data_IF_543200966891
#
_entry.id   IF_543200966891
#
_cell.length_a   1.000
_cell.length_b   1.000
_cell.length_c   1.000
_cell.angle_alpha   90.00
_cell.angle_beta   90.00
_cell.angle_gamma   90.00
#
_symmetry.space_group_name_H-M   'P 1'
#
loop_
_entity.id
_entity.type
_entity.pdbx_description
1 polymer ?
#
# COMPACT_ATOMS: atom_id res chain seq x y z
N UNK A 1 -54.53 61.48 22.63
CA UNK A 1 -54.32 60.85 21.76
C UNK A 1 -53.28 61.27 21.21
N UNK A 2 -52.55 59.46 20.73
CA UNK A 2 -50.77 59.66 20.19
C UNK A 2 -49.88 60.57 21.01
N UNK A 3 -48.87 60.01 22.27
CA UNK A 3 -47.87 58.78 21.62
C UNK A 3 -46.41 59.48 21.49
N UNK A 4 -45.71 58.87 21.80
CA UNK A 4 -44.34 59.06 20.95
C UNK A 4 -43.86 57.98 20.53
N UNK A 5 -42.73 57.98 19.10
CA UNK A 5 -41.92 57.55 18.66
C UNK A 5 -40.51 57.75 18.50
N UNK A 6 -40.42 56.39 18.58
CA UNK A 6 -38.99 56.16 18.93
C UNK A 6 -37.69 55.47 17.90
N UNK A 7 -36.21 56.39 17.84
CA UNK A 7 -35.28 55.75 17.07
C UNK A 7 -35.15 54.76 16.30
N UNK A 8 -34.65 54.95 14.87
CA UNK A 8 -34.19 54.25 14.06
C UNK A 8 -33.28 53.65 14.41
N UNK A 9 -33.45 51.67 14.37
CA UNK A 9 -32.68 51.04 14.15
C UNK A 9 -32.39 50.40 13.29
N UNK A 10 -31.35 50.59 12.13
CA UNK A 10 -30.63 50.08 11.20
C UNK A 10 -29.70 48.63 11.69
N UNK A 11 -30.19 47.96 11.26
CA UNK A 11 -29.73 46.83 11.21
C UNK A 11 -28.98 46.36 10.00
N UNK A 12 -27.77 45.95 9.95
CA UNK A 12 -26.73 45.53 8.65
C UNK A 12 -27.24 44.28 8.39
N UNK A 13 -27.30 44.63 7.08
CA UNK A 13 -27.52 43.09 6.17
C UNK A 13 -27.04 41.94 6.43
N UNK A 14 -27.63 40.93 6.46
CA UNK A 14 -27.31 39.70 6.89
C UNK A 14 -25.99 38.99 5.51
N UNK A 15 -25.10 38.43 6.37
CA UNK A 15 -23.73 38.25 5.26
C UNK A 15 -24.39 36.67 4.32
N UNK A 16 -23.64 36.63 3.45
CA UNK A 16 -24.28 35.33 2.96
C UNK A 16 -23.63 34.19 3.24
N UNK A 17 -24.62 32.97 2.85
CA UNK A 17 -23.87 31.75 4.10
C UNK A 17 -22.52 31.32 3.06
N UNK A 18 -21.41 31.16 4.21
CA UNK A 18 -20.31 30.44 3.53
C UNK A 18 -20.92 28.77 2.68
N UNK A 19 -20.14 28.37 1.79
CA UNK A 19 -20.49 27.18 1.05
C UNK A 19 -19.55 26.11 2.24
N UNK A 20 -21.16 25.27 2.57
CA UNK A 20 -21.01 24.30 3.35
C UNK A 20 -19.57 23.89 3.31
N UNK A 21 -18.75 23.53 4.40
CA UNK A 21 -17.40 22.84 4.80
C UNK A 21 -18.30 21.37 4.88
N UNK A 22 -17.35 21.16 3.48
CA UNK A 22 -18.52 19.24 3.97
C UNK A 22 -17.87 18.27 4.58
N UNK A 23 -18.45 18.04 5.24
CA UNK A 23 -17.89 16.87 6.15
C UNK A 23 -17.62 16.16 5.56
N UNK A 24 -16.58 15.12 5.56
CA UNK A 24 -16.31 13.49 5.42
C UNK A 24 -17.25 12.45 5.30
N UNK A 25 -18.00 12.04 4.28
CA UNK A 25 -18.93 11.95 4.30
C UNK A 25 -18.37 10.09 5.07
N UNK A 26 -19.04 9.63 5.48
CA UNK A 26 -18.43 8.47 6.87
C UNK A 26 -18.48 7.23 5.27
N UNK A 27 -19.07 7.57 4.04
CA UNK A 27 -18.62 6.79 3.15
C UNK A 27 -17.38 6.40 2.27
N UNK A 28 -16.67 7.62 2.54
CA UNK A 28 -15.43 7.66 2.22
C UNK A 28 -14.09 7.11 2.91
N UNK A 29 -14.59 6.93 4.40
CA UNK A 29 -13.36 6.82 5.36
C UNK A 29 -14.09 4.97 5.51
N UNK A 30 -15.10 4.54 4.99
CA UNK A 30 -15.47 3.01 4.86
C UNK A 30 -14.79 2.40 3.59
N UNK A 31 -15.06 3.55 2.24
CA UNK A 31 -14.19 2.60 1.15
C UNK A 31 -12.20 3.11 1.16
N UNK A 32 -12.13 3.47 2.18
CA UNK A 32 -10.84 3.77 2.28
C UNK A 32 -10.33 2.36 3.12
N UNK A 33 -10.70 1.63 3.94
CA UNK A 33 -10.46 0.92 4.95
C UNK A 33 -10.67 -0.36 4.10
N UNK A 34 -11.53 -0.45 3.24
CA UNK A 34 -12.06 -1.83 2.93
C UNK A 34 -11.35 -1.91 1.82
N UNK A 35 -11.18 -0.67 0.58
CA UNK A 35 -10.10 -1.25 -0.26
C UNK A 35 -8.83 -1.82 0.69
N UNK A 36 -8.00 -1.29 1.55
CA UNK A 36 -6.75 -1.08 2.58
C UNK A 36 -7.18 -2.89 2.61
N UNK A 37 -7.68 -3.32 3.14
CA UNK A 37 -8.11 -4.52 3.82
C UNK A 37 -8.51 -5.34 2.76
N UNK A 38 -9.04 -5.59 2.22
CA UNK A 38 -9.53 -6.52 0.79
C UNK A 38 -8.32 -6.63 -0.06
N UNK A 39 -7.92 -5.24 -0.33
CA UNK A 39 -6.13 -5.42 -0.82
C UNK A 39 -5.34 -6.46 -0.50
N UNK A 40 -5.62 -6.28 1.04
CA UNK A 40 -4.38 -7.11 1.96
C UNK A 40 -4.68 -8.78 1.65
N UNK A 41 -6.07 -8.57 1.60
CA UNK A 41 -6.42 -10.58 1.77
C UNK A 41 -6.21 -11.08 0.64
N UNK A 42 -6.69 -10.23 -0.40
CA UNK A 42 -6.20 -10.67 -1.94
C UNK A 42 -4.81 -10.77 -2.00
N UNK A 43 -3.97 -10.13 -1.49
CA UNK A 43 -2.46 -10.73 -1.38
C UNK A 43 -1.77 -11.33 -0.85
N UNK A 44 -2.47 -11.79 0.58
CA UNK A 44 -2.30 -13.17 1.35
C UNK A 44 -2.39 -14.27 0.43
N UNK A 45 -3.76 -14.21 0.57
CA UNK A 45 -4.95 -15.60 -0.49
C UNK A 45 -3.71 -15.85 -1.52
N UNK A 46 -3.46 -14.93 -2.87
CA UNK A 46 -2.63 -14.99 -3.76
C UNK A 46 -0.79 -15.82 -3.07
N UNK A 47 -0.44 -15.31 -2.38
CA UNK A 47 1.00 -15.51 -1.46
C UNK A 47 0.51 -16.92 -1.30
N UNK A 48 -0.35 -17.45 -0.97
CA UNK A 48 -0.70 -18.95 -0.22
C UNK A 48 -0.47 -19.88 -1.43
N UNK A 49 -0.57 -19.41 -2.98
CA UNK A 49 -0.40 -20.33 -3.86
C UNK A 49 0.70 -20.16 -4.69
N UNK A 50 1.92 -19.24 -3.95
CA UNK A 50 2.97 -18.81 -4.62
C UNK A 50 3.93 -20.04 -4.71
N UNK A 51 4.92 -20.57 -5.11
CA UNK A 51 5.45 -21.33 -5.56
C UNK A 51 6.39 -21.45 -4.41
N UNK A 52 7.31 -21.81 -3.32
CA UNK A 52 8.23 -20.69 -2.55
C UNK A 52 8.44 -21.90 -1.18
N UNK A 53 9.26 -23.38 -1.33
CA UNK A 53 9.92 -24.28 -1.37
C UNK A 53 11.18 -24.39 -1.28
N UNK A 54 12.21 -23.87 -2.65
CA UNK A 54 13.15 -23.76 -2.87
C UNK A 54 13.92 -22.44 -2.11
N UNK A 55 14.77 -22.18 -2.04
CA UNK A 55 15.71 -21.45 -0.93
C UNK A 55 15.70 -20.26 -2.45
N UNK A 56 15.14 -18.97 -2.60
CA UNK A 56 15.14 -18.03 -3.59
C UNK A 56 15.93 -17.35 -4.16
N UNK A 57 17.16 -17.68 -3.87
CA UNK A 57 18.97 -17.60 -3.91
C UNK A 57 19.54 -18.76 -4.67
N UNK A 58 18.75 -20.00 -4.40
CA UNK A 58 19.07 -20.86 -4.91
C UNK A 58 18.44 -21.03 -6.52
N UNK A 59 18.84 -20.55 -7.77
CA UNK A 59 17.96 -20.40 -8.89
C UNK A 59 18.09 -21.76 -9.31
N UNK A 60 18.69 -22.94 -9.56
CA UNK A 60 18.24 -23.97 -9.93
C UNK A 60 17.41 -24.43 -9.62
N UNK A 61 17.27 -24.27 -8.28
CA UNK A 61 15.93 -25.35 -7.62
C UNK A 61 14.97 -24.35 -7.60
N UNK A 62 14.95 -22.97 -7.78
CA UNK A 62 13.49 -22.66 -8.08
C UNK A 62 12.91 -22.19 -8.91
N UNK A 63 13.83 -22.07 -10.46
CA UNK A 63 13.34 -21.73 -11.19
C UNK A 63 12.82 -23.35 -11.99
N UNK A 64 13.03 -24.68 -11.53
CA UNK A 64 12.84 -25.95 -11.53
C UNK A 64 11.48 -25.42 -10.70
N UNK A 65 11.14 -24.98 -9.90
CA UNK A 65 10.15 -25.24 -9.14
C UNK A 65 8.84 -24.14 -10.04
N UNK A 66 9.53 -23.15 -10.53
CA UNK A 66 8.77 -21.84 -11.06
C UNK A 66 8.23 -22.68 -12.65
N UNK A 67 8.93 -23.22 -12.85
CA UNK A 67 8.85 -24.31 -14.03
C UNK A 67 7.29 -24.97 -14.04
N UNK A 68 7.52 -25.86 -12.98
CA UNK A 68 6.84 -26.65 -12.66
C UNK A 68 4.97 -26.32 -11.98
N UNK A 69 5.26 -24.38 -12.25
CA UNK A 69 3.65 -24.28 -11.18
C UNK A 69 3.19 -23.55 -12.82
N UNK A 70 1.71 -24.16 -12.96
CA UNK A 70 0.93 -23.98 -13.79
C UNK A 70 0.07 -23.07 -13.51
N UNK A 71 -0.01 -22.39 -12.37
CA UNK A 71 -0.77 -21.15 -12.37
C UNK A 71 0.10 -19.65 -11.42
N UNK A 72 1.43 -19.57 -11.20
CA UNK A 72 2.58 -18.90 -11.67
C UNK A 72 2.06 -17.54 -12.14
N UNK A 73 1.52 -16.77 -13.23
CA UNK A 73 0.98 -16.39 -13.92
C UNK A 73 -0.31 -15.49 -13.21
N UNK A 74 -1.16 -16.46 -12.63
CA UNK A 74 -2.36 -16.03 -11.89
C UNK A 74 -2.21 -15.52 -10.61
N UNK A 75 -1.48 -16.21 -9.86
CA UNK A 75 -0.62 -15.83 -8.47
C UNK A 75 -0.02 -13.96 -8.24
N UNK A 76 0.89 -14.07 -9.58
CA UNK A 76 1.21 -12.59 -9.93
C UNK A 76 0.72 -11.43 -10.47
N UNK A 77 -0.90 -12.08 -11.23
CA UNK A 77 -2.11 -11.25 -11.52
C UNK A 77 -2.72 -10.95 -9.94
N UNK A 78 -2.76 -11.78 -9.12
CA UNK A 78 -3.70 -11.63 -7.78
C UNK A 78 -2.71 -10.53 -6.92
N UNK A 79 -1.84 -10.67 -6.59
CA UNK A 79 -0.64 -10.14 -6.38
C UNK A 79 -0.82 -8.53 -6.30
N UNK A 80 -1.03 -8.27 -7.54
CA UNK A 80 -1.20 -7.07 -8.60
C UNK A 80 -2.34 -6.61 -8.08
N UNK A 81 -3.26 -7.25 -8.25
CA UNK A 81 -4.99 -6.64 -7.88
C UNK A 81 -5.01 -6.50 -6.51
N UNK A 82 -3.94 -7.05 -5.60
CA UNK A 82 -4.06 -6.72 -3.92
C UNK A 82 -3.20 -5.66 -3.91
N UNK A 83 -2.13 -5.58 -4.39
CA UNK A 83 -1.16 -3.87 -3.64
C UNK A 83 -2.23 -3.15 -4.73
N UNK A 84 -2.93 -3.01 -5.76
CA UNK A 84 -3.59 -1.79 -6.61
C UNK A 84 -4.79 -1.35 -5.58
N UNK A 85 -5.33 -2.48 -4.88
CA UNK A 85 -6.32 -2.51 -4.12
C UNK A 85 -6.45 -1.50 -2.53
N UNK A 86 -5.26 -1.97 -2.24
CA UNK A 86 -4.03 -1.44 -1.07
C UNK A 86 -3.59 -0.19 -1.28
N UNK A 87 -3.06 -0.01 -2.62
CA UNK A 87 -2.95 1.30 -2.46
C UNK A 87 -3.39 2.32 -2.93
N UNK A 88 -5.08 1.96 -3.38
CA UNK A 88 -6.53 3.23 -3.71
C UNK A 88 -6.74 2.98 -2.06
N UNK A 89 -6.57 2.07 -1.14
CA UNK A 89 -7.31 2.43 -0.08
C UNK A 89 -6.32 3.47 0.89
N UNK A 90 -5.28 3.51 0.59
CA UNK A 90 -4.13 4.60 1.24
C UNK A 90 -4.33 5.94 0.30
N UNK A 91 -4.61 5.98 -0.95
CA UNK A 91 -4.94 7.41 -1.74
C UNK A 91 -6.31 7.84 -1.46
N UNK A 92 -6.80 6.78 -1.30
CA UNK A 92 -8.37 7.88 -0.45
C UNK A 92 -8.24 7.82 0.75
N UNK A 93 -7.67 7.43 1.68
CA UNK A 93 -7.49 7.43 2.96
C UNK A 93 -6.81 8.61 3.05
N UNK A 94 -5.46 8.91 2.01
CA UNK A 94 -4.85 10.61 2.20
C UNK A 94 -6.19 11.98 1.60
N UNK A 95 -6.69 11.22 0.89
CA UNK A 95 -8.01 12.43 0.83
C UNK A 95 -8.61 12.80 1.77
N UNK A 96 -9.24 11.33 2.52
CA UNK A 96 -10.24 11.70 3.61
C UNK A 96 -9.77 12.37 4.76
N UNK A 97 -8.28 12.22 4.77
CA UNK A 97 -7.33 12.94 6.46
C UNK A 97 -7.64 14.51 6.05
N UNK A 98 -7.91 15.00 5.05
CA UNK A 98 -7.96 16.30 4.64
C UNK A 98 -6.05 17.01 5.72
N UNK A 99 -5.16 17.33 4.44
CA UNK A 99 -4.34 17.62 4.91
C UNK A 99 -4.21 18.88 5.13
N UNK A 100 -3.80 19.15 7.05
CA UNK A 100 -3.57 20.68 7.16
C UNK A 100 -2.83 21.44 6.25
N UNK A 101 -3.10 22.46 6.35
CA UNK A 101 -1.96 23.79 5.68
C UNK A 101 -0.76 23.60 5.51
N UNK A 102 0.05 23.99 4.78
CA UNK A 102 1.49 24.16 5.31
C UNK A 102 1.95 22.80 4.60
N UNK A 103 3.21 22.34 5.96
CA UNK A 103 4.42 21.27 5.32
C UNK A 103 3.20 19.74 5.29
N UNK A 104 2.48 19.53 5.74
CA UNK A 104 1.47 18.55 6.18
C UNK A 104 0.59 18.82 4.65
N UNK A 105 0.68 19.82 3.78
CA UNK A 105 -0.26 19.70 2.60
C UNK A 105 1.32 18.67 1.77
N UNK A 106 2.51 18.92 1.99
CA UNK A 106 3.29 18.65 1.08
C UNK A 106 3.70 16.74 1.57
N UNK A 107 3.46 16.77 2.84
CA UNK A 107 3.50 14.89 3.40
C UNK A 107 2.38 14.35 2.95
N UNK A 108 1.05 14.71 2.29
CA UNK A 108 0.58 14.04 1.95
C UNK A 108 0.82 13.94 0.35
N UNK A 109 0.86 14.93 -0.31
CA UNK A 109 1.38 15.07 -2.08
C UNK A 109 1.96 13.80 -2.16
N UNK A 110 3.40 14.05 -1.12
CA UNK A 110 4.80 13.35 -1.09
C UNK A 110 3.75 11.33 -0.89
N UNK A 111 3.24 11.65 -0.04
CA UNK A 111 2.98 10.22 0.51
C UNK A 111 1.79 9.69 -1.07
N UNK A 112 1.23 10.49 -1.71
CA UNK A 112 0.42 10.03 -2.48
C UNK A 112 1.20 9.65 -4.00
N UNK A 113 2.18 10.24 -4.06
CA UNK A 113 3.70 10.13 -5.08
C UNK A 113 4.12 8.53 -4.85
N UNK A 114 4.53 8.45 -3.61
CA UNK A 114 5.50 7.42 -3.20
C UNK A 114 4.27 6.25 -3.59
N UNK A 115 3.05 6.44 -3.04
CA UNK A 115 2.14 5.12 -3.20
C UNK A 115 1.92 4.39 -4.65
N UNK A 116 1.75 5.76 -5.51
CA UNK A 116 1.58 5.12 -7.05
C UNK A 116 2.42 5.22 -7.72
N UNK A 117 4.12 5.70 -7.23
CA UNK A 117 5.31 4.37 -7.17
C UNK A 117 5.39 3.50 -7.55
N UNK A 118 5.20 3.13 -5.86
CA UNK A 118 5.14 1.85 -5.29
C UNK A 118 4.61 0.75 -6.26
N UNK A 119 2.81 1.28 -6.67
CA UNK A 119 2.31 0.05 -8.03
C UNK A 119 2.58 0.51 -8.98
N UNK A 120 3.22 1.44 -9.49
CA UNK A 120 4.16 1.56 -10.33
C UNK A 120 5.27 0.60 -11.06
N UNK A 121 5.96 0.48 -9.70
CA UNK A 121 7.11 -0.85 -9.60
C UNK A 121 6.51 -1.81 -9.47
N UNK A 122 5.27 -1.81 -8.50
CA UNK A 122 5.07 -3.42 -8.06
C UNK A 122 4.37 -4.01 -9.85
N UNK A 123 3.32 -3.09 -10.47
CA UNK A 123 3.01 -3.59 -11.78
C UNK A 123 4.24 -4.47 -12.72
N UNK A 124 5.18 -3.76 -12.89
CA UNK A 124 6.57 -3.76 -13.66
C UNK A 124 7.10 -5.09 -12.78
N UNK A 125 7.12 -4.79 -11.43
CA UNK A 125 7.77 -6.39 -10.45
C UNK A 125 7.04 -7.85 -11.35
N UNK A 126 5.80 -7.21 -11.58
CA UNK A 126 4.66 -8.65 -11.70
C UNK A 126 4.97 -8.71 -13.47
N UNK A 127 5.14 -7.90 -13.85
CA UNK A 127 5.53 -8.73 -15.46
C UNK A 127 6.85 -8.68 -15.29
N UNK A 128 7.86 -8.93 -14.62
CA UNK A 128 9.29 -9.41 -15.01
C UNK A 128 8.98 -10.61 -14.22
N UNK A 129 8.43 -11.00 -13.26
CA UNK A 129 8.60 -11.95 -12.41
C UNK A 129 7.66 -13.00 -12.81
N UNK A 130 5.89 -12.28 -12.33
CA UNK A 130 4.94 -13.11 -13.39
C UNK A 130 4.46 -14.00 -14.74
N UNK A 131 5.25 -13.32 -15.90
CA UNK A 131 5.23 -13.23 -16.74
C UNK A 131 6.77 -13.71 -17.73
N UNK A 132 7.37 -12.73 -17.49
CA UNK A 132 9.14 -12.70 -18.36
C UNK A 132 9.45 -13.96 -17.89
N UNK A 133 10.01 -14.07 -15.97
CA UNK A 133 10.66 -15.12 -15.50
C UNK A 133 10.31 -16.15 -15.91
N UNK A 134 8.35 -16.50 -16.00
CA UNK A 134 7.96 -17.20 -15.83
C UNK A 134 8.20 -17.95 -17.18
N UNK A 135 7.89 -17.71 -18.33
CA UNK A 135 8.48 -17.80 -19.63
C UNK A 135 10.19 -18.67 -19.78
N UNK A 136 10.96 -17.63 -19.19
CA UNK A 136 12.10 -17.76 -19.32
C UNK A 136 13.03 -19.01 -18.26
N UNK A 137 12.17 -19.30 -17.20
CA UNK A 137 12.00 -20.47 -16.65
C UNK A 137 11.84 -21.63 -17.32
N UNK A 138 10.44 -21.43 -17.99
CA UNK A 138 10.07 -22.96 -18.79
C UNK A 138 11.09 -23.05 -19.82
N UNK A 139 11.63 -22.24 -21.13
CA UNK A 139 12.10 -22.25 -21.81
C UNK A 139 13.29 -22.70 -21.36
N UNK A 140 13.72 -22.84 -20.40
CA UNK A 140 15.46 -23.45 -19.70
C UNK A 140 14.97 -24.78 -19.45
N UNK A 141 13.53 -25.22 -18.60
CA UNK A 141 13.36 -26.09 -18.31
C UNK A 141 13.35 -27.33 -19.45
N UNK A 142 12.46 -26.89 -20.43
CA UNK A 142 12.69 -27.29 -21.68
C UNK A 142 13.78 -27.61 -22.75
N UNK A 143 14.65 -27.09 -22.28
CA UNK A 143 15.90 -27.03 -23.38
C UNK A 143 16.82 -28.29 -23.34
N UNK A 144 17.24 -28.38 -24.08
CA UNK A 144 18.61 -29.63 -24.43
C UNK A 144 20.13 -28.79 -24.17
N UNK A 145 21.10 -29.70 -24.02
CA UNK A 145 22.06 -29.06 -24.63
C UNK A 145 21.96 -29.01 -25.83
N UNK A 146 22.84 -27.84 -26.30
CA UNK A 146 23.96 -26.73 -25.53
C UNK A 146 23.16 -25.65 -25.00
N UNK A 147 21.94 -25.57 -25.26
CA UNK A 147 21.48 -24.14 -25.47
C UNK A 147 20.89 -23.59 -23.60
N UNK A 148 21.12 -25.08 -23.14
CA UNK A 148 20.26 -24.97 -21.27
C UNK A 148 21.02 -23.90 -20.86
N UNK A 149 22.94 -23.55 -20.87
CA UNK A 149 23.25 -23.23 -20.01
C UNK A 149 22.70 -22.05 -20.63
N UNK A 150 22.50 -20.63 -21.97
CA UNK A 150 22.24 -19.91 -21.90
C UNK A 150 21.07 -19.34 -21.64
N UNK A 151 20.26 -20.41 -21.96
CA UNK A 151 18.84 -20.21 -21.41
C UNK A 151 18.35 -19.84 -19.65
N UNK A 152 19.37 -20.66 -19.09
CA UNK A 152 19.37 -20.13 -18.07
C UNK A 152 19.89 -18.87 -17.08
N UNK A 153 20.74 -18.79 -17.87
CA UNK A 153 21.53 -17.22 -17.82
C UNK A 153 20.47 -16.01 -18.24
N UNK A 154 19.85 -16.36 -19.06
CA UNK A 154 18.48 -15.06 -19.64
C UNK A 154 17.70 -15.44 -18.57
N UNK A 155 17.00 -16.41 -17.92
CA UNK A 155 16.40 -16.37 -16.36
C UNK A 155 17.09 -16.20 -15.48
N UNK A 156 18.45 -16.18 -15.33
CA UNK A 156 19.29 -15.20 -14.03
C UNK A 156 18.96 -14.09 -14.12
N UNK A 157 19.41 -13.47 -15.43
CA UNK A 157 19.17 -12.10 -15.51
C UNK A 157 18.19 -11.19 -15.45
N UNK A 158 17.14 -11.54 -15.80
CA UNK A 158 15.45 -11.61 -15.50
C UNK A 158 15.27 -11.37 -13.33
N UNK A 159 15.88 -12.32 -12.80
CA UNK A 159 15.77 -13.05 -11.35
C UNK A 159 16.67 -11.77 -11.00
N UNK A 160 17.80 -10.79 -11.49
CA UNK A 160 18.58 -9.90 -10.41
C UNK A 160 17.75 -8.58 -10.91
N UNK A 161 16.77 -8.21 -12.00
CA UNK A 161 16.30 -7.38 -12.49
C UNK A 161 15.12 -7.16 -11.09
N UNK A 162 13.79 -8.67 -11.44
CA UNK A 162 13.28 -8.71 -10.36
C UNK A 162 14.07 -8.36 -8.84
N UNK A 163 14.95 -8.22 -8.21
CA UNK A 163 15.40 -8.11 -7.11
C UNK A 163 15.47 -6.66 -6.66
N UNK A 164 16.59 -6.00 -8.22
CA UNK A 164 16.10 -4.33 -7.75
C UNK A 164 14.71 -3.71 -7.77
N UNK A 165 13.65 -3.99 -8.64
CA UNK A 165 12.52 -3.59 -8.99
C UNK A 165 11.86 -4.10 -7.58
N UNK A 166 11.41 -5.58 -7.22
CA UNK A 166 10.86 -5.44 -5.49
C UNK A 166 11.72 -4.49 -4.40
N UNK A 167 13.24 -4.33 -4.32
CA UNK A 167 13.92 -3.30 -3.84
C UNK A 167 13.56 -1.85 -4.00
N UNK A 168 12.89 -1.43 -4.60
CA UNK A 168 12.77 -0.25 -5.23
C UNK A 168 11.30 0.30 -4.78
N UNK A 169 10.66 -1.05 -5.38
CA UNK A 169 8.98 -0.91 -4.89
C UNK A 169 8.86 -1.16 -3.18
N UNK A 170 9.34 -1.52 -2.59
CA UNK A 170 9.73 -1.74 -0.93
C UNK A 170 10.61 -0.02 -0.67
N UNK A 171 10.99 0.02 -1.23
CA UNK A 171 11.39 1.74 -0.38
C UNK A 171 10.26 2.60 -0.78
N UNK A 172 10.13 2.65 -2.10
CA UNK A 172 8.82 3.67 -2.22
C UNK A 172 7.43 3.02 -0.88
N UNK A 173 6.65 1.45 -1.07
CA UNK A 173 5.66 1.46 -0.68
C UNK A 173 6.19 2.08 1.14
N UNK A 174 7.69 1.60 1.30
CA UNK A 174 7.94 2.09 2.84
C UNK A 174 7.69 3.78 3.12
N UNK A 175 7.80 4.44 2.23
CA UNK A 175 8.13 5.94 2.03
C UNK A 175 6.52 6.03 2.40
N UNK A 176 5.56 5.71 1.46
CA UNK A 176 4.35 5.52 1.15
C UNK A 176 3.41 5.50 2.94
N UNK A 177 4.13 4.43 3.03
CA UNK A 177 3.63 4.01 4.70
C UNK A 177 3.77 5.37 5.96
N UNK A 178 4.94 5.65 5.51
CA UNK A 178 5.76 6.43 6.95
C UNK A 178 4.82 7.67 6.48
N UNK A 179 4.78 8.38 5.55
CA UNK A 179 4.03 9.57 4.87
C UNK A 179 2.58 9.59 5.42
N UNK A 180 1.86 8.36 5.30
CA UNK A 180 0.24 8.36 5.36
C UNK A 180 0.36 8.39 7.09
N UNK A 181 1.08 7.52 7.61
CA UNK A 181 0.83 7.13 9.23
C UNK A 181 1.04 8.65 9.66
N UNK A 182 2.52 9.14 9.05
CA UNK A 182 2.14 10.69 10.03
C UNK A 182 0.95 11.26 9.68
N UNK A 183 0.46 11.31 8.55
CA UNK A 183 -1.06 12.34 8.08
C UNK A 183 -2.00 11.53 9.07
N UNK A 184 -1.94 10.49 9.18
CA UNK A 184 -3.07 9.93 10.43
C UNK A 184 -2.92 10.65 11.77
N UNK A 185 -1.50 10.20 12.14
CA UNK A 185 -1.60 10.83 14.03
C UNK A 185 -1.35 12.39 13.78
N UNK A 186 -1.28 13.02 12.73
CA UNK A 186 -1.48 14.34 12.69
C UNK A 186 -2.99 14.94 12.56
N UNK A 187 -3.81 14.32 11.43
CA UNK A 187 -5.10 14.36 11.53
C UNK A 187 -6.35 14.27 12.39
N UNK A 188 -5.49 13.79 13.16
CA UNK A 188 -6.71 12.89 14.37
C UNK A 188 -7.88 12.52 13.92
N UNK A 189 -8.14 12.03 13.32
CA UNK A 189 -9.54 11.68 11.82
C UNK A 189 -9.94 10.40 12.75
N UNK A 190 -8.76 9.55 13.03
CA UNK A 190 -8.85 7.88 13.48
C UNK A 190 -7.71 7.73 14.60
N UNK A 191 -7.79 6.64 14.47
CA UNK A 191 -6.68 6.24 15.93
C UNK A 191 -5.21 6.95 15.52
N UNK A 192 -4.48 7.36 16.24
CA UNK A 192 -2.99 7.50 16.15
C UNK A 192 -2.27 6.12 16.32
N UNK A 193 -2.61 4.93 17.20
CA UNK A 193 -1.75 3.92 17.02
C UNK A 193 -1.76 3.19 15.40
N UNK A 194 -3.25 3.32 15.26
CA UNK A 194 -3.16 2.93 13.45
C UNK A 194 -2.27 4.12 12.79
N UNK A 195 -1.55 5.16 12.75
CA UNK A 195 -0.99 6.19 12.09
C UNK A 195 0.98 5.58 12.71
N UNK A 196 1.03 5.34 14.03
CA UNK A 196 2.30 4.34 14.34
C UNK A 196 2.41 3.04 14.05
N UNK A 197 1.22 2.09 13.19
CA UNK A 197 1.39 0.99 13.24
C UNK A 197 1.73 1.22 11.33
N UNK A 198 1.37 1.99 10.78
CA UNK A 198 1.76 2.34 9.34
C UNK A 198 3.04 2.47 9.08
N UNK A 199 3.26 3.65 10.32
CA UNK A 199 4.62 4.00 10.52
C UNK A 199 5.84 2.82 10.58
N UNK A 200 5.17 1.98 11.30
CA UNK A 200 6.15 0.57 11.71
C UNK A 200 5.97 -0.38 10.23
N UNK A 201 5.52 -0.09 9.70
CA UNK A 201 4.72 -1.10 8.51
C UNK A 201 6.08 -0.25 7.32
N UNK A 202 5.82 0.93 7.60
CA UNK A 202 6.70 1.46 6.79
C UNK A 202 7.91 1.40 6.85
N UNK A 203 8.84 1.39 7.89
CA UNK A 203 10.37 0.91 8.22
C UNK A 203 10.75 -0.40 8.29
N UNK A 204 9.57 -1.45 8.30
CA UNK A 204 10.01 -2.84 7.99
C UNK A 204 10.04 -3.18 6.01
N UNK A 205 9.25 -2.26 5.73
CA UNK A 205 9.49 -2.28 4.06
C UNK A 205 10.79 -1.95 3.70
N UNK A 206 11.11 -0.55 4.05
CA UNK A 206 12.66 0.14 3.79
C UNK A 206 13.77 -1.16 4.18
N UNK A 207 13.66 -1.80 5.61
CA UNK A 207 14.01 -2.86 5.67
C UNK A 207 14.41 -3.57 4.67
N UNK A 208 13.38 -4.30 4.50
CA UNK A 208 13.22 -5.43 3.13
C UNK A 208 13.94 -4.64 1.66
N UNK A 209 13.41 -3.49 1.66
CA UNK A 209 14.29 -2.59 0.36
C UNK A 209 15.42 -2.48 0.22
N UNK A 210 16.13 -2.62 1.26
CA UNK A 210 17.57 -2.65 1.53
C UNK A 210 18.53 -4.05 1.44
N UNK A 211 17.49 -4.99 2.04
CA UNK A 211 18.21 -6.32 1.76
C UNK A 211 17.99 -7.05 0.24
N UNK A 212 16.65 -6.79 0.04
CA UNK A 212 16.06 -7.59 -1.51
C UNK A 212 17.43 -6.69 -2.71
N UNK A 213 17.50 -5.64 -1.83
CA UNK A 213 18.68 -5.03 -3.05
C UNK A 213 20.24 -5.59 -2.93
N UNK A 214 20.42 -5.91 -1.78
CA UNK A 214 21.87 -6.03 -1.75
C UNK A 214 22.41 -7.89 -1.83
N UNK A 215 21.17 -8.60 -1.36
CA UNK A 215 21.79 -9.86 -1.02
C UNK A 215 20.48 -10.59 -1.97
N UNK A 216 19.52 -10.33 -2.56
CA UNK A 216 18.83 -10.74 -3.27
C UNK A 216 16.84 -11.47 -2.05
N UNK A 217 16.52 -12.09 -2.39
CA UNK A 217 15.65 -12.90 -1.36
C UNK A 217 15.99 -13.76 -0.08
N UNK A 218 17.39 -13.29 0.07
CA UNK A 218 17.85 -13.79 1.42
C UNK A 218 17.09 -14.01 2.90
N UNK A 219 17.52 -14.86 3.63
CA UNK A 219 16.91 -15.37 4.81
C UNK A 219 16.71 -14.18 5.65
N UNK A 220 17.41 -13.18 5.69
CA UNK A 220 17.37 -12.19 6.71
C UNK A 220 16.69 -11.38 6.42
N UNK A 221 15.46 -11.63 5.21
CA UNK A 221 14.41 -10.52 4.52
C UNK A 221 13.15 -10.99 5.71
N UNK A 222 13.20 -12.30 6.41
CA UNK A 222 12.29 -13.17 6.92
C UNK A 222 11.30 -12.11 7.70
N UNK A 223 12.29 -11.28 8.87
CA UNK A 223 11.88 -10.85 9.81
C UNK A 223 11.11 -9.52 9.61
N UNK A 224 11.97 -8.98 8.28
CA UNK A 224 11.20 -7.02 8.13
C UNK A 224 9.93 -7.63 7.46
N UNK A 225 9.79 -9.14 6.44
CA UNK A 225 8.96 -9.43 5.51
C UNK A 225 7.71 -9.90 6.62
N UNK A 226 8.09 -10.58 7.52
CA UNK A 226 6.93 -10.91 8.49
C UNK A 226 5.56 -9.75 9.34
N UNK A 227 6.85 -9.18 9.93
CA UNK A 227 6.86 -7.95 10.40
C UNK A 227 5.96 -6.85 9.71
N UNK A 228 5.87 -6.66 8.47
CA UNK A 228 5.11 -5.59 7.58
C UNK A 228 3.91 -6.45 7.17
N UNK A 229 3.96 -8.16 6.47
CA UNK A 229 2.70 -8.32 6.90
C UNK A 229 1.88 -8.27 8.49
N UNK A 230 2.15 -8.75 8.95
CA UNK A 230 1.82 -8.55 10.70
C UNK A 230 1.23 -7.40 10.84
N UNK A 231 2.04 -6.29 10.41
CA UNK A 231 1.35 -4.59 10.69
C UNK A 231 0.53 -4.59 9.98
N UNK A 232 0.71 -4.32 8.63
CA UNK A 232 -0.54 -4.12 7.68
C UNK A 232 -1.72 -4.72 8.11
N UNK A 233 -1.87 -6.44 8.28
CA UNK A 233 -3.26 -6.99 8.85
C UNK A 233 -3.58 -6.41 10.12
N UNK A 234 -2.78 -5.84 11.04
CA UNK A 234 -3.13 -5.18 12.30
C UNK A 234 -4.09 -3.55 12.18
N UNK A 235 -3.30 -2.75 11.43
CA UNK A 235 -3.76 -1.76 10.96
C UNK A 235 -4.69 -1.54 10.34
N UNK A 236 -4.90 -2.60 8.81
CA UNK A 236 -5.96 -2.63 8.46
C UNK A 236 -7.54 -2.83 8.79
N UNK A 237 -7.52 -3.93 9.69
CA UNK A 237 -8.51 -4.63 10.42
C UNK A 237 -8.71 -3.68 11.05
N UNK A 238 -7.67 -3.06 12.02
CA UNK A 238 -8.36 -1.80 13.54
C UNK A 238 -9.43 -0.88 12.16
N UNK A 239 -8.48 0.14 11.32
CA UNK A 239 -9.11 0.86 10.46
C UNK A 239 -10.56 0.99 10.07
N UNK A 240 -10.59 -0.77 9.55
CA UNK A 240 -11.73 -1.34 9.03
C UNK A 240 -12.86 -1.15 10.21
N UNK A 241 -12.57 -1.39 11.30
CA UNK A 241 -13.49 -1.73 12.57
C UNK A 241 -13.78 -0.41 12.60
N UNK A 242 -12.98 0.61 12.79
CA UNK A 242 -12.87 1.94 13.33
C UNK A 242 -14.17 3.20 12.29
N UNK A 243 -13.80 2.32 10.59
CA UNK A 243 -14.64 3.15 10.20
C UNK A 243 -15.83 2.47 9.88
N UNK A 244 -16.46 1.45 10.26
CA UNK A 244 -17.59 0.75 10.12
C UNK A 244 -18.47 0.44 11.70
N UNK A 245 -17.56 0.79 12.23
CA UNK A 245 -17.98 0.76 13.54
C UNK A 245 -17.66 1.73 14.92
N UNK A 246 -17.11 2.76 14.53
CA UNK A 246 -16.82 4.21 15.66
C UNK A 246 -17.92 4.42 15.05
N UNK A 247 -18.66 4.85 16.39
CA UNK A 247 -19.70 5.61 16.62
C UNK A 247 -19.61 6.83 16.60
N UNK A 248 -20.67 7.70 15.79
CA UNK A 248 -20.39 9.13 15.47
C UNK A 248 -20.47 9.16 17.22
N UNK A 249 -19.79 9.54 18.09
CA UNK A 249 -19.99 9.96 19.61
C UNK A 249 -20.29 11.12 19.58
N UNK A 250 -21.23 11.78 20.15
CA UNK A 250 -21.69 13.26 20.91
C UNK A 250 -20.50 13.88 21.56
N UNK A 251 -20.04 15.34 20.60
CA UNK A 251 -19.30 15.61 21.66
C UNK A 251 -19.40 15.71 23.28
N UNK A 252 -18.63 15.38 24.44
CA UNK A 252 -18.77 15.66 25.59
C UNK A 252 -17.85 17.00 25.96
N UNK A 253 -19.00 18.01 25.35
CA UNK A 253 -18.16 19.44 26.13
C UNK A 253 -18.54 18.75 27.73
N UNK A 254 -16.81 18.83 28.27
CA UNK A 254 -17.48 19.13 29.46
C UNK A 254 -15.70 19.76 30.41
#
# INVERSE_FOLDING_TARGET
MKKFGTEDSHSPPAAPAEPGRLSPHPGSLRLAATLAFAGFVVSVVAGLFHADSASANDHPATFAEYARSGIWTAVHLGQFVGMALLISGLLVLLVVLKAPDGAMAWTARFGAVAAVAALALYASLQAVDGVALKHAVDAWAAAAEPEKAARFATAEGIRWLEWGMRSYQSFMLGAALLLTGAMVVRARRVSRLIGYLMALSGLAYLAQGWIIGAEGFSPANTIPTLAGIVLILVWTVWLLLSAWFGNDAPSLDM
#
